data_IF_717863132594
#
_entry.id   IF_717863132594
#
_cell.length_a   1.000
_cell.length_b   1.000
_cell.length_c   1.000
_cell.angle_alpha   90.00
_cell.angle_beta   90.00
_cell.angle_gamma   90.00
#
_symmetry.space_group_name_H-M   'P 1'
#
loop_
_entity.id
_entity.type
_entity.pdbx_description
1 polymer ?
#
# COMPACT_ATOMS: atom_id res chain seq x y z
N UNK A 1 38.11 48.82 -51.46
CA UNK A 1 38.71 47.38 -51.48
C UNK A 1 39.26 47.02 -50.52
N UNK A 2 38.95 46.23 -49.65
CA UNK A 2 39.17 45.15 -48.77
C UNK A 2 39.19 43.86 -48.89
N UNK A 3 40.21 43.30 -48.78
CA UNK A 3 40.13 41.80 -49.60
C UNK A 3 39.75 40.86 -48.31
N UNK A 4 38.91 40.37 -47.70
CA UNK A 4 38.96 39.35 -46.98
C UNK A 4 39.72 38.03 -47.38
N UNK A 5 41.02 37.24 -46.59
CA UNK A 5 42.10 36.54 -46.61
C UNK A 5 40.88 35.35 -45.85
N UNK A 6 40.21 34.13 -46.62
CA UNK A 6 39.69 32.73 -46.02
C UNK A 6 40.84 32.17 -46.04
N UNK A 7 41.28 31.69 -44.89
CA UNK A 7 41.78 30.34 -43.76
C UNK A 7 40.65 29.45 -44.15
N UNK A 8 41.45 28.26 -44.97
CA UNK A 8 40.57 26.75 -44.86
C UNK A 8 41.94 25.88 -43.83
N UNK A 9 41.16 25.67 -42.91
CA UNK A 9 41.98 24.61 -42.15
C UNK A 9 41.27 22.71 -42.49
N UNK A 10 42.17 21.77 -43.53
CA UNK A 10 41.68 20.60 -43.23
C UNK A 10 42.04 19.76 -42.26
N UNK A 11 40.42 19.04 -42.25
CA UNK A 11 40.81 17.77 -41.79
C UNK A 11 40.30 17.33 -40.15
N UNK A 12 39.02 17.23 -39.78
CA UNK A 12 38.95 16.38 -38.73
C UNK A 12 37.07 15.90 -39.00
N UNK A 13 36.57 15.04 -39.95
CA UNK A 13 35.39 14.42 -40.10
C UNK A 13 35.76 13.32 -38.81
N UNK A 14 35.31 13.36 -37.79
CA UNK A 14 34.83 12.69 -36.72
C UNK A 14 33.16 13.51 -36.21
N UNK A 15 32.68 12.89 -36.83
CA UNK A 15 31.10 12.95 -35.83
C UNK A 15 31.47 11.98 -33.97
N UNK A 16 32.01 12.60 -33.30
CA UNK A 16 32.13 12.03 -32.09
C UNK A 16 30.52 12.53 -31.34
N UNK A 17 29.51 11.97 -31.48
CA UNK A 17 28.22 11.69 -31.21
C UNK A 17 28.82 11.60 -29.60
N UNK A 18 29.24 13.13 -29.12
CA UNK A 18 28.85 12.53 -27.07
C UNK A 18 27.44 12.33 -27.05
N UNK A 19 27.40 10.86 -26.64
CA UNK A 19 26.18 10.50 -25.93
C UNK A 19 25.84 10.93 -24.29
N UNK A 20 26.11 12.64 -23.88
CA UNK A 20 25.66 13.08 -23.05
C UNK A 20 25.14 11.74 -22.09
N UNK A 21 24.93 11.94 -20.43
CA UNK A 21 24.25 11.45 -19.78
C UNK A 21 22.87 11.67 -20.10
N UNK A 22 22.02 10.58 -20.47
CA UNK A 22 20.38 10.70 -20.83
C UNK A 22 20.60 11.22 -18.90
N UNK A 23 20.54 12.82 -18.83
CA UNK A 23 19.39 12.64 -17.34
C UNK A 23 18.08 12.11 -17.64
N UNK A 24 18.04 10.92 -17.14
CA UNK A 24 17.00 9.96 -16.65
C UNK A 24 16.01 10.96 -15.55
N UNK A 25 15.15 11.45 -16.54
CA UNK A 25 13.86 12.13 -15.59
C UNK A 25 13.68 11.40 -14.74
N UNK A 26 13.78 11.29 -13.27
CA UNK A 26 13.58 11.08 -12.10
C UNK A 26 12.34 11.22 -12.26
N UNK A 27 11.32 9.57 -12.78
CA UNK A 27 9.98 9.30 -13.06
C UNK A 27 9.95 9.45 -11.59
N UNK A 28 9.13 10.42 -10.64
CA UNK A 28 9.08 10.67 -9.25
C UNK A 28 7.40 9.90 -9.33
N UNK A 29 7.99 8.48 -8.90
CA UNK A 29 6.62 7.51 -8.57
C UNK A 29 5.70 8.65 -7.87
N UNK A 30 4.59 8.29 -8.10
CA UNK A 30 3.54 8.85 -7.69
C UNK A 30 2.71 7.82 -7.37
N UNK A 31 2.46 7.89 -5.73
CA UNK A 31 1.64 6.79 -5.22
C UNK A 31 0.40 7.56 -4.66
N UNK A 32 -0.96 7.17 -5.04
CA UNK A 32 -2.45 7.18 -4.73
C UNK A 32 -2.02 6.35 -3.38
N UNK A 33 -2.71 6.67 -2.25
CA UNK A 33 -3.22 5.89 -1.41
C UNK A 33 -4.83 5.81 -0.81
N UNK A 34 -5.16 4.61 -0.83
CA UNK A 34 -6.59 3.81 -1.00
C UNK A 34 -6.68 3.69 0.93
N UNK A 35 -7.88 3.91 1.70
CA UNK A 35 -7.87 4.14 2.68
C UNK A 35 -9.48 3.65 3.33
N UNK A 36 -10.23 2.50 3.10
CA UNK A 36 -11.44 2.11 3.02
C UNK A 36 -11.93 2.37 4.68
N UNK A 37 -12.79 3.33 4.88
CA UNK A 37 -13.61 4.16 6.20
C UNK A 37 -14.87 3.24 6.33
N UNK A 38 -15.19 3.23 7.99
CA UNK A 38 -16.37 2.96 8.13
C UNK A 38 -15.88 3.29 9.88
N UNK A 39 -16.56 4.50 10.32
CA UNK A 39 -16.50 4.88 11.64
C UNK A 39 -14.71 4.80 12.39
N UNK A 40 -14.37 5.39 12.05
CA UNK A 40 -12.73 5.55 11.62
C UNK A 40 -12.26 7.13 12.56
N UNK A 41 -13.49 7.83 13.23
CA UNK A 41 -13.18 9.13 13.58
C UNK A 41 -12.04 9.42 14.51
N UNK A 42 -11.52 7.92 15.43
CA UNK A 42 -10.49 8.48 16.58
C UNK A 42 -9.22 7.85 15.72
N UNK A 43 -9.22 7.16 14.59
CA UNK A 43 -8.10 6.05 14.15
C UNK A 43 -7.35 6.94 13.02
N UNK A 44 -8.22 7.79 11.96
CA UNK A 44 -7.72 8.36 11.07
C UNK A 44 -7.06 9.17 10.63
N UNK A 45 -7.31 9.87 12.09
CA UNK A 45 -6.00 10.95 12.30
C UNK A 45 -4.44 11.10 12.30
N UNK A 46 -4.53 10.11 12.94
CA UNK A 46 -3.04 9.34 13.07
C UNK A 46 -2.52 8.98 11.74
N UNK A 47 -3.44 7.97 11.20
CA UNK A 47 -3.13 7.51 9.85
C UNK A 47 -3.04 8.20 9.19
N UNK A 48 -3.38 9.42 8.68
CA UNK A 48 -3.51 9.97 7.58
C UNK A 48 -2.38 11.41 8.24
N UNK A 49 -1.96 11.41 9.34
CA UNK A 49 -0.42 12.26 10.19
C UNK A 49 0.78 11.94 9.39
N UNK A 50 0.58 10.02 9.50
CA UNK A 50 1.66 9.14 9.17
C UNK A 50 2.10 9.12 7.48
N UNK A 51 0.92 9.82 6.66
CA UNK A 51 1.64 10.15 5.19
C UNK A 51 1.86 11.42 5.22
N UNK A 52 2.32 12.59 6.11
CA UNK A 52 2.46 14.06 5.49
C UNK A 52 3.99 14.28 5.26
N UNK A 53 4.81 13.81 5.70
CA UNK A 53 6.14 13.70 4.83
C UNK A 53 6.07 13.20 3.62
N UNK A 54 5.40 11.46 3.35
CA UNK A 54 5.53 11.53 1.78
C UNK A 54 5.17 12.28 1.28
N UNK A 55 3.82 13.14 0.97
CA UNK A 55 3.14 14.17 0.31
C UNK A 55 3.98 15.43 0.70
N UNK A 56 4.96 15.89 1.60
CA UNK A 56 5.27 17.29 1.34
C UNK A 56 6.82 16.56 0.82
N UNK A 57 7.36 15.62 0.65
CA UNK A 57 8.23 14.87 -0.29
C UNK A 57 7.87 14.79 -1.80
N UNK A 58 6.44 14.92 -2.30
CA UNK A 58 5.53 14.82 -3.59
C UNK A 58 6.33 13.49 -3.68
N UNK A 59 6.20 12.27 -3.35
CA UNK A 59 5.69 10.82 -3.67
C UNK A 59 4.67 10.53 -3.48
N UNK A 60 3.77 10.91 -2.70
CA UNK A 60 1.88 10.70 -2.56
C UNK A 60 2.15 12.04 -2.90
N UNK A 61 0.70 11.86 -3.76
CA UNK A 61 0.06 12.64 -4.83
C UNK A 61 -1.27 13.24 -3.99
N UNK A 62 -1.90 11.79 -4.14
CA UNK A 62 -3.33 12.11 -3.05
C UNK A 62 -3.73 10.97 -2.07
N UNK A 63 -4.57 10.81 -1.38
CA UNK A 63 -5.15 10.52 -0.25
C UNK A 63 -6.61 10.07 -0.43
N UNK A 64 -7.29 8.77 -1.17
CA UNK A 64 -8.70 8.68 -1.37
C UNK A 64 -8.73 7.85 -0.40
N UNK A 65 -10.02 8.60 0.44
CA UNK A 65 -10.33 8.07 1.19
C UNK A 65 -11.84 7.22 0.90
N UNK A 66 -12.40 5.87 1.15
CA UNK A 66 -13.68 5.33 0.65
C UNK A 66 -14.54 4.93 1.56
N UNK A 67 -15.51 6.09 1.83
CA UNK A 67 -16.36 5.57 3.09
C UNK A 67 -17.69 4.77 2.51
N UNK A 68 -17.43 4.01 3.65
CA UNK A 68 -18.76 2.86 3.35
C UNK A 68 -20.79 3.10 4.17
N UNK A 69 -20.44 3.86 4.46
CA UNK A 69 -20.96 5.06 4.96
C UNK A 69 -21.17 5.05 6.96
N UNK A 70 -20.01 5.92 7.05
CA UNK A 70 -20.32 6.25 8.15
C UNK A 70 -21.24 7.19 8.98
N UNK A 71 -21.22 6.77 10.16
CA UNK A 71 -22.56 7.53 11.22
C UNK A 71 -21.74 8.45 12.08
N UNK A 72 -20.02 8.79 12.33
CA UNK A 72 -19.19 9.51 13.50
C UNK A 72 -18.77 10.35 12.42
N UNK A 73 -17.43 10.87 13.07
CA UNK A 73 -17.43 12.15 12.38
C UNK A 73 -16.00 12.04 11.63
N UNK A 74 -15.80 10.70 11.02
CA UNK A 74 -15.05 10.16 10.07
C UNK A 74 -14.79 11.13 8.34
N UNK A 75 -16.20 11.68 8.34
CA UNK A 75 -15.96 12.68 6.71
C UNK A 75 -15.58 13.58 7.10
N UNK A 76 -16.02 14.57 8.46
CA UNK A 76 -15.62 15.68 8.68
C UNK A 76 -13.85 15.54 9.17
N UNK A 77 -13.21 14.72 9.29
CA UNK A 77 -11.80 14.13 9.86
C UNK A 77 -11.32 14.23 8.05
N UNK A 78 -12.10 13.24 7.45
CA UNK A 78 -11.15 13.54 5.82
C UNK A 78 -11.21 14.82 5.06
N UNK A 79 -12.31 15.42 5.53
CA UNK A 79 -12.54 16.80 4.47
C UNK A 79 -11.51 17.47 5.31
N UNK A 80 -11.39 17.98 6.63
CA UNK A 80 -10.48 18.83 7.50
C UNK A 80 -8.66 18.14 6.98
N UNK A 81 -8.77 16.84 6.66
CA UNK A 81 -7.11 16.67 6.12
C UNK A 81 -6.60 16.86 4.62
N UNK A 82 -7.81 17.58 3.61
CA UNK A 82 -8.14 17.62 2.50
C UNK A 82 -7.56 16.44 1.63
N UNK A 83 -8.59 15.46 2.09
CA UNK A 83 -8.31 14.01 1.30
C UNK A 83 -9.23 14.21 0.05
N UNK A 84 -9.32 13.13 -0.59
CA UNK A 84 -10.04 12.82 -1.52
C UNK A 84 -11.18 11.80 -0.92
N UNK A 85 -12.11 12.27 -0.85
CA UNK A 85 -13.31 11.59 -0.20
C UNK A 85 -14.42 11.24 -1.34
N UNK A 86 -14.47 9.83 -1.38
CA UNK A 86 -15.67 9.03 -1.43
C UNK A 86 -16.72 7.85 -1.01
N UNK A 87 -17.53 8.06 -1.55
CA UNK A 87 -18.79 7.32 -1.28
C UNK A 87 -18.59 5.64 -2.41
N UNK A 88 -18.93 4.36 -0.97
CA UNK A 88 -19.19 3.48 -2.20
C UNK A 88 -20.16 2.10 -0.54
N UNK A 89 -20.66 0.96 -1.32
CA UNK A 89 -21.37 0.41 -0.60
C UNK A 89 -20.25 -0.26 0.12
N UNK A 90 -20.74 -0.76 1.70
CA UNK A 90 -19.85 -0.85 2.72
C UNK A 90 -19.31 -2.56 2.31
N UNK A 91 -18.35 -2.36 2.43
CA UNK A 91 -17.57 -3.85 1.77
C UNK A 91 -15.79 -3.18 1.83
N UNK A 92 -14.85 -3.75 2.76
CA UNK A 92 -13.88 -3.51 2.06
C UNK A 92 -13.38 -3.87 0.82
N UNK A 93 -13.35 -4.79 -0.02
CA UNK A 93 -13.12 -5.21 -1.05
C UNK A 93 -13.99 -4.74 -2.21
N UNK A 94 -15.11 -3.88 -1.99
CA UNK A 94 -15.83 -2.95 -2.79
C UNK A 94 -15.06 -1.85 -2.91
N UNK A 95 -15.00 -1.15 -1.18
CA UNK A 95 -14.26 -0.06 -0.82
C UNK A 95 -12.97 0.62 -2.05
N UNK A 96 -12.30 -0.57 -1.43
CA UNK A 96 -10.58 -0.34 -2.05
C UNK A 96 -10.38 -0.58 -3.58
N UNK A 97 -11.70 -1.13 -4.13
CA UNK A 97 -11.72 -1.51 -5.89
C UNK A 97 -12.07 -0.12 -6.12
N UNK A 98 -13.10 0.97 -5.33
CA UNK A 98 -13.91 2.05 -6.11
C UNK A 98 -12.63 2.83 -5.83
N UNK A 99 -11.70 2.74 -4.62
CA UNK A 99 -10.95 3.92 -4.30
C UNK A 99 -9.53 3.96 -5.54
N UNK A 100 -8.83 2.93 -5.90
CA UNK A 100 -8.32 2.03 -7.01
C UNK A 100 -8.59 2.83 -8.62
N UNK A 101 -9.79 2.76 -8.38
CA UNK A 101 -10.62 3.07 -9.92
C UNK A 101 -10.43 4.64 -10.18
N UNK A 102 -10.64 5.36 -9.20
CA UNK A 102 -10.49 6.79 -8.96
C UNK A 102 -8.92 7.14 -8.74
N UNK A 103 -7.73 6.38 -8.55
CA UNK A 103 -6.87 6.79 -8.37
C UNK A 103 -6.11 7.12 -9.70
N UNK A 104 -4.77 7.94 -9.53
CA UNK A 104 -4.23 8.73 -9.87
C UNK A 104 -2.17 7.87 -10.67
N UNK A 105 -1.82 7.60 -9.18
CA UNK A 105 -1.03 7.66 -9.07
C UNK A 105 -0.27 5.98 -10.25
N UNK A 106 0.84 6.13 -10.71
CA UNK A 106 0.95 4.60 -10.99
C UNK A 106 1.66 3.53 -9.87
N UNK A 107 1.50 3.73 -8.52
CA UNK A 107 1.87 2.61 -7.76
C UNK A 107 0.59 3.37 -6.58
N UNK A 108 0.05 2.55 -6.20
CA UNK A 108 -0.90 1.91 -5.33
C UNK A 108 -0.56 1.70 -3.76
N UNK A 109 -0.88 2.34 -2.80
CA UNK A 109 -1.34 2.31 -1.45
C UNK A 109 -2.21 1.84 -0.49
N UNK A 110 -2.83 0.77 -0.61
CA UNK A 110 -3.81 0.71 0.53
C UNK A 110 -3.51 0.04 1.96
N UNK A 111 -4.56 0.50 2.61
CA UNK A 111 -3.77 1.10 4.28
C UNK A 111 -4.79 0.91 4.63
N UNK A 112 -5.42 0.74 5.88
CA UNK A 112 -6.09 0.38 6.99
C UNK A 112 -6.45 1.59 7.43
N UNK A 113 -7.61 2.25 8.09
CA UNK A 113 -7.68 3.76 8.89
C UNK A 113 -7.51 3.58 10.05
N UNK A 114 -6.93 2.09 10.52
CA UNK A 114 -6.44 2.27 11.72
C UNK A 114 -5.14 1.87 12.09
N UNK A 115 -4.53 1.88 10.60
CA UNK A 115 -2.88 1.82 10.27
C UNK A 115 -1.85 2.50 10.59
N UNK A 116 -0.97 2.62 11.43
CA UNK A 116 0.15 4.10 11.35
C UNK A 116 1.45 3.20 10.73
N UNK A 117 1.87 4.14 9.72
CA UNK A 117 3.42 3.79 9.03
C UNK A 117 4.21 4.30 10.07
N UNK A 118 5.64 3.81 10.32
CA UNK A 118 6.46 4.05 10.78
C UNK A 118 7.56 4.91 9.43
N UNK A 119 7.79 6.07 10.47
CA UNK A 119 8.68 7.42 9.09
C UNK A 119 9.45 6.73 8.38
N UNK A 120 10.12 5.11 8.69
CA UNK A 120 11.50 5.00 7.58
C UNK A 120 10.53 4.33 5.86
N UNK A 121 8.82 4.05 5.83
CA UNK A 121 8.18 3.65 5.08
C UNK A 121 8.85 4.82 3.75
N UNK A 122 9.04 5.92 4.16
CA UNK A 122 8.77 6.84 2.93
C UNK A 122 10.27 6.28 1.71
N UNK A 123 11.08 6.04 2.40
CA UNK A 123 12.58 5.56 1.96
C UNK A 123 12.39 4.33 1.85
N UNK A 124 12.11 3.47 1.99
CA UNK A 124 11.85 1.96 1.80
C UNK A 124 11.24 1.83 0.45
N UNK A 125 9.82 2.23 0.82
CA UNK A 125 8.51 2.58 -0.28
C UNK A 125 9.35 3.25 -1.85
N UNK A 126 10.31 4.48 -1.68
CA UNK A 126 10.70 5.33 -2.58
C UNK A 126 11.82 3.92 -3.17
N UNK A 127 12.80 3.70 -2.45
CA UNK A 127 13.72 2.71 -3.07
C UNK A 127 13.53 1.55 -3.63
N UNK A 128 12.22 0.47 -3.16
CA UNK A 128 11.37 -0.62 -3.53
C UNK A 128 10.98 -0.29 -4.73
N UNK A 129 10.51 1.19 -5.03
CA UNK A 129 9.70 1.80 -6.53
C UNK A 129 10.73 1.73 -7.29
N UNK A 130 11.67 2.41 -6.90
CA UNK A 130 13.08 2.71 -8.37
C UNK A 130 13.49 1.15 -8.23
N UNK A 131 13.78 0.50 -7.79
CA UNK A 131 14.39 -1.01 -7.92
C UNK A 131 13.07 -2.08 -9.06
N UNK A 132 11.90 -1.56 -8.69
CA UNK A 132 10.99 -2.26 -10.29
C UNK A 132 11.31 -1.66 -11.25
N UNK A 133 11.19 -0.08 -11.07
CA UNK A 133 10.86 0.42 -12.15
C UNK A 133 12.20 0.63 -13.30
N UNK A 134 13.54 0.96 -12.76
CA UNK A 134 14.56 0.73 -13.35
C UNK A 134 15.05 -0.73 -13.83
N UNK A 135 13.99 -1.97 -14.01
CA UNK A 135 14.23 -3.19 -14.14
C UNK A 135 15.29 -4.21 -13.02
N UNK A 136 15.64 -3.56 -11.99
CA UNK A 136 16.53 -3.96 -10.94
C UNK A 136 15.67 -5.44 -10.40
N UNK A 137 14.62 -4.88 -10.35
CA UNK A 137 14.21 -5.88 -9.91
C UNK A 137 12.37 -5.82 -10.50
N UNK A 138 12.20 -7.65 -10.90
CA UNK A 138 11.16 -8.09 -11.38
C UNK A 138 8.87 -7.05 -10.97
N UNK A 139 8.74 -7.29 -11.76
CA UNK A 139 7.38 -6.42 -10.66
C UNK A 139 7.25 -7.21 -9.50
N UNK A 140 6.28 -6.57 -8.21
CA UNK A 140 6.17 -7.02 -7.22
C UNK A 140 5.35 -5.96 -6.52
N UNK A 141 4.77 -6.78 -5.61
CA UNK A 141 4.12 -6.05 -4.40
C UNK A 141 4.56 -5.90 -3.28
N UNK A 142 4.76 -4.98 -2.70
CA UNK A 142 5.81 -4.75 -1.15
C UNK A 142 4.37 -4.80 0.06
N UNK A 143 4.94 -5.31 1.74
CA UNK A 143 3.95 -4.93 2.34
C UNK A 143 4.69 -4.60 3.38
N UNK A 144 4.28 -4.13 4.84
CA UNK A 144 4.97 -3.88 5.95
C UNK A 144 5.03 -4.69 6.37
N UNK A 145 6.08 -4.84 7.92
CA UNK A 145 6.32 -5.44 9.62
C UNK A 145 4.63 -5.55 9.79
N UNK A 146 4.07 -5.75 10.70
CA UNK A 146 2.89 -6.17 11.17
C UNK A 146 3.87 -5.69 13.15
N UNK A 147 2.77 -4.51 12.94
CA UNK A 147 3.27 -3.91 14.85
C UNK A 147 1.61 -3.84 14.62
N UNK A 148 1.69 -4.04 16.69
CA UNK A 148 0.30 -3.72 17.07
C UNK A 148 0.93 -2.79 17.70
N UNK A 149 0.26 -1.46 18.52
CA UNK A 149 0.03 -0.14 19.33
C UNK A 149 -0.54 -0.65 20.43
N UNK A 150 0.62 -1.65 20.75
CA UNK A 150 0.52 -2.27 22.26
C UNK A 150 1.99 -2.59 23.17
N UNK A 151 2.15 -2.55 24.63
CA UNK A 151 3.38 -3.44 25.26
C UNK A 151 2.76 -4.43 25.73
N UNK A 152 3.83 -5.45 25.95
CA UNK A 152 4.34 -6.28 26.69
C UNK A 152 4.38 -7.81 25.71
N UNK A 153 4.26 -8.95 26.44
CA UNK A 153 4.98 -10.11 25.50
C UNK A 153 3.65 -10.48 24.47
N UNK A 154 2.47 -10.27 24.84
CA UNK A 154 1.56 -11.18 23.89
C UNK A 154 1.31 -10.31 22.58
N UNK A 155 1.63 -8.94 22.87
CA UNK A 155 1.74 -8.24 21.27
C UNK A 155 2.73 -8.67 20.43
N UNK A 156 4.10 -8.55 21.16
CA UNK A 156 5.21 -9.66 20.39
C UNK A 156 5.25 -10.61 19.87
N UNK A 157 4.46 -11.52 20.67
CA UNK A 157 4.08 -12.72 19.85
C UNK A 157 3.24 -12.72 18.84
N UNK A 158 2.10 -12.27 18.82
CA UNK A 158 1.72 -11.67 17.75
C UNK A 158 2.23 -11.58 16.78
N UNK A 159 3.16 -10.13 16.56
CA UNK A 159 3.75 -9.84 15.88
C UNK A 159 4.80 -10.89 15.04
N UNK A 160 5.32 -11.48 16.05
CA UNK A 160 6.31 -12.97 15.66
C UNK A 160 5.54 -14.12 14.64
N UNK A 161 4.35 -13.85 15.36
CA UNK A 161 3.30 -14.92 14.31
C UNK A 161 2.76 -14.76 13.27
N UNK A 162 2.83 -13.35 13.35
CA UNK A 162 2.42 -12.89 11.50
C UNK A 162 3.52 -12.24 11.04
N UNK A 163 4.75 -12.37 11.15
CA UNK A 163 6.07 -12.53 10.74
C UNK A 163 6.37 -14.45 10.08
N UNK A 164 6.26 -14.91 10.70
CA UNK A 164 6.33 -16.08 10.37
C UNK A 164 5.56 -16.87 9.67
N UNK A 165 4.07 -16.12 9.59
CA UNK A 165 2.93 -16.84 8.52
C UNK A 165 3.49 -15.79 7.08
N UNK A 166 3.72 -14.76 7.23
CA UNK A 166 4.25 -14.48 5.92
C UNK A 166 5.79 -15.32 5.48
N UNK A 167 6.59 -15.29 6.31
CA UNK A 167 7.58 -15.81 5.83
C UNK A 167 7.20 -17.28 5.27
N UNK A 168 6.30 -17.89 5.61
CA UNK A 168 6.32 -19.78 5.54
C UNK A 168 4.97 -19.39 4.49
N UNK A 169 4.17 -19.05 4.18
CA UNK A 169 2.90 -18.68 3.46
C UNK A 169 2.95 -17.60 2.47
N UNK A 170 3.65 -17.01 2.23
CA UNK A 170 3.72 -15.73 1.79
C UNK A 170 2.33 -15.01 1.80
N UNK A 171 1.86 -14.69 2.89
CA UNK A 171 0.11 -14.72 3.55
C UNK A 171 0.07 -12.84 4.17
N UNK A 172 0.57 -12.19 3.87
CA UNK A 172 0.10 -10.65 4.35
C UNK A 172 -1.13 -10.55 4.36
N UNK A 173 -1.97 -9.87 5.55
CA UNK A 173 -3.16 -9.17 5.38
C UNK A 173 -3.20 -8.05 5.22
N UNK A 174 -4.51 -7.29 5.31
CA UNK A 174 -4.55 -5.51 4.94
C UNK A 174 -4.31 -5.09 6.15
N UNK A 175 -4.12 -5.59 6.83
CA UNK A 175 -3.71 -4.38 7.93
C UNK A 175 -1.94 -4.37 7.97
N UNK A 176 -1.50 -5.19 6.91
CA UNK A 176 0.25 -4.48 6.84
C UNK A 176 0.45 -3.94 5.69
N UNK A 177 -0.40 -3.45 5.34
CA UNK A 177 -0.80 -2.27 3.95
C UNK A 177 -0.31 -3.03 3.24
N UNK A 178 -0.69 -2.72 1.56
CA UNK A 178 -0.31 -3.03 0.16
C UNK A 178 0.35 -1.89 -0.87
N UNK A 179 1.50 -2.29 -0.55
CA UNK A 179 1.94 -1.17 -1.88
C UNK A 179 2.25 -2.15 -3.13
N UNK A 180 1.62 -1.91 -4.82
CA UNK A 180 2.13 -2.42 -5.50
C UNK A 180 1.46 -1.18 -7.23
N UNK A 181 2.17 -1.23 -8.13
CA UNK A 181 1.98 -0.94 -9.11
C UNK A 181 0.69 -1.48 -10.26
N UNK A 182 0.05 -0.06 -10.34
CA UNK A 182 -1.36 -0.02 -11.05
C UNK A 182 -1.01 -0.81 -12.27
N UNK A 183 -0.33 -1.11 -12.91
CA UNK A 183 -0.14 -2.07 -13.69
C UNK A 183 -0.26 -3.75 -13.49
N UNK A 184 0.60 -4.13 -11.97
CA UNK A 184 0.51 -5.38 -11.35
C UNK A 184 -0.95 -5.15 -10.71
N UNK A 185 -1.97 -4.57 -10.81
CA UNK A 185 -3.02 -4.39 -9.37
C UNK A 185 -3.94 -4.72 -10.77
N UNK A 186 -3.95 -3.98 -11.99
CA UNK A 186 -4.42 -4.34 -12.57
C UNK A 186 -4.40 -5.80 -13.82
N UNK A 187 -3.55 -6.27 -13.63
CA UNK A 187 -3.34 -7.85 -14.68
C UNK A 187 -3.66 -8.66 -13.58
N UNK A 188 -3.68 -8.31 -12.27
CA UNK A 188 -4.26 -9.43 -11.32
C UNK A 188 -5.70 -9.29 -10.96
N UNK A 189 -6.46 -8.35 -11.66
CA UNK A 189 -7.77 -7.92 -11.59
C UNK A 189 -8.22 -7.11 -10.42
N UNK A 190 -7.63 -6.66 -9.87
CA UNK A 190 -7.73 -5.37 -8.56
C UNK A 190 -8.53 -6.59 -7.35
N UNK A 191 -9.15 -5.99 -6.75
CA UNK A 191 -9.61 -6.43 -5.25
C UNK A 191 -11.31 -6.57 -5.93
N UNK A 192 -11.75 -8.26 -5.40
CA UNK A 192 -13.08 -8.35 -5.46
C UNK A 192 -14.08 -8.08 -4.44
N UNK A 193 -15.10 -7.89 -4.61
CA UNK A 193 -16.57 -7.46 -4.10
C UNK A 193 -16.90 -8.50 -2.89
N UNK A 194 -15.53 -8.56 -1.80
CA UNK A 194 -16.01 -9.61 -1.15
C UNK A 194 -16.48 -9.06 0.18
N UNK A 195 -17.20 -9.68 1.41
CA UNK A 195 -17.19 -9.22 2.21
C UNK A 195 -16.35 -9.48 3.47
N UNK A 196 -14.96 -10.24 2.98
CA UNK A 196 -14.42 -10.71 3.89
C UNK A 196 -13.21 -11.38 2.95
N UNK A 197 -11.96 -11.73 3.71
CA UNK A 197 -10.96 -11.62 2.87
C UNK A 197 -10.33 -11.92 1.17
N UNK A 198 -10.75 -10.19 0.90
CA UNK A 198 -10.60 -9.43 0.11
C UNK A 198 -8.98 -9.58 -0.31
N UNK A 199 -8.61 -9.47 0.76
CA UNK A 199 -6.97 -9.47 0.98
C UNK A 199 -5.97 -10.16 0.68
N UNK A 200 -6.47 -11.81 1.21
CA UNK A 200 -6.39 -12.74 1.35
C UNK A 200 -6.00 -13.31 -0.53
N UNK A 201 -7.58 -12.77 -1.19
CA UNK A 201 -7.44 -13.12 -2.42
C UNK A 201 -7.14 -12.34 -3.29
N UNK A 202 -6.48 -11.58 -3.36
CA UNK A 202 -5.79 -9.96 -4.31
C UNK A 202 -4.17 -11.03 -3.69
N UNK A 203 -3.85 -11.25 -2.54
CA UNK A 203 -2.38 -11.53 -2.24
C UNK A 203 -1.72 -13.23 -2.51
N UNK A 204 -3.08 -13.74 -2.45
CA UNK A 204 -3.42 -15.50 -3.72
C UNK A 204 -2.89 -15.59 -4.99
N UNK A 205 -3.10 -14.77 -5.81
CA UNK A 205 -2.94 -14.07 -6.78
C UNK A 205 -1.88 -13.62 -7.09
N UNK A 206 -0.78 -13.25 -6.60
CA UNK A 206 0.44 -12.85 -6.15
C UNK A 206 1.28 -14.30 -6.45
N UNK A 207 2.19 -14.15 -6.72
CA UNK A 207 3.43 -15.72 -6.77
C UNK A 207 4.05 -14.93 -5.57
N UNK A 208 4.73 -16.23 -4.56
CA UNK A 208 5.57 -15.76 -3.73
C UNK A 208 6.72 -14.57 -3.66
N UNK A 209 7.56 -15.15 -5.50
CA UNK A 209 8.56 -14.23 -5.49
C UNK A 209 7.98 -12.95 -5.92
N UNK A 210 6.89 -12.57 -6.23
CA UNK A 210 6.46 -10.84 -6.35
C UNK A 210 5.82 -10.34 -5.25
N UNK A 211 5.77 -11.14 -3.88
CA UNK A 211 5.45 -10.30 -2.62
C UNK A 211 7.01 -9.87 -1.88
N UNK A 212 6.70 -8.78 -1.36
CA UNK A 212 8.11 -8.29 -1.01
C UNK A 212 8.10 -7.63 0.80
N UNK A 213 8.45 -7.94 1.96
CA UNK A 213 8.46 -7.57 3.03
C UNK A 213 9.43 -6.39 2.90
N UNK A 214 8.86 -5.24 3.13
CA UNK A 214 9.45 -4.14 4.08
C UNK A 214 10.05 -4.44 5.32
N UNK A 215 10.85 -3.64 5.74
CA UNK A 215 11.51 -3.51 7.37
C UNK A 215 10.56 -2.13 8.25
N UNK A 216 10.05 -1.48 7.46
CA UNK A 216 9.75 -0.61 7.77
C UNK A 216 7.79 -0.98 8.48
N UNK A 217 7.39 -0.50 9.42
CA UNK A 217 6.37 -1.16 10.61
C UNK A 217 4.96 -0.42 10.30
N UNK A 218 4.32 -1.49 9.47
CA UNK A 218 2.64 -0.99 9.74
C UNK A 218 1.94 -1.12 11.25
N UNK A 219 1.73 -0.11 12.27
CA UNK A 219 1.45 -0.17 13.54
C UNK A 219 -0.46 0.15 13.95
N UNK A 220 -0.59 -0.99 13.59
CA UNK A 220 -2.24 -1.45 14.13
C UNK A 220 -2.51 -1.49 15.39
N UNK A 221 -4.03 -0.37 15.35
CA UNK A 221 -4.47 -0.44 16.97
C UNK A 221 -4.76 -1.79 17.74
N UNK A 222 -3.98 -1.96 18.66
CA UNK A 222 -4.07 -3.28 19.93
C UNK A 222 -5.70 -3.16 20.19
N UNK A 223 -6.44 -2.06 19.97
CA UNK A 223 -7.73 -1.95 20.92
C UNK A 223 -8.62 -3.20 20.84
N UNK A 224 -9.06 -3.78 19.51
CA UNK A 224 -9.71 -5.12 19.60
C UNK A 224 -9.21 -6.59 20.18
N UNK A 225 -7.87 -6.31 20.07
CA UNK A 225 -6.93 -7.37 20.36
C UNK A 225 -7.41 -7.33 22.45
N UNK A 226 -7.15 -5.77 22.62
CA UNK A 226 -7.48 -5.31 24.23
C UNK A 226 -9.29 -6.17 24.58
N UNK A 227 -9.57 -5.56 24.02
CA UNK A 227 -11.43 -6.38 23.96
C UNK A 227 -11.66 -7.48 24.01
N UNK A 228 -11.02 -8.35 23.27
CA UNK A 228 -11.29 -9.40 22.96
C UNK A 228 -10.66 -10.23 23.33
N UNK A 229 -9.06 -10.22 23.71
CA UNK A 229 -8.06 -11.48 24.17
C UNK A 229 -7.31 -11.59 22.88
N UNK A 230 -6.29 -11.37 23.27
CA UNK A 230 -4.98 -12.07 21.80
C UNK A 230 -5.38 -13.50 21.29
N UNK A 231 -5.70 -14.01 22.68
CA UNK A 231 -5.88 -15.70 22.16
C UNK A 231 -7.22 -16.04 20.98
N UNK A 232 -7.84 -15.21 21.76
CA UNK A 232 -9.03 -15.35 21.21
C UNK A 232 -9.31 -15.26 19.84
N UNK A 233 -8.91 -13.72 19.74
CA UNK A 233 -8.72 -13.01 18.71
C UNK A 233 -7.92 -13.55 17.17
N UNK A 234 -6.63 -14.20 17.51
CA UNK A 234 -5.89 -14.81 16.93
C UNK A 234 -6.61 -16.28 16.32
N UNK A 235 -7.38 -16.85 17.01
CA UNK A 235 -8.01 -18.24 17.56
C UNK A 235 -9.55 -17.97 15.79
N UNK A 236 -9.53 -16.89 16.15
CA UNK A 236 -10.88 -16.04 15.33
C UNK A 236 -10.41 -15.94 13.76
N UNK A 237 -9.15 -15.28 13.83
CA UNK A 237 -8.60 -14.94 12.48
C UNK A 237 -8.47 -16.18 11.92
N UNK A 238 -7.54 -17.23 12.54
CA UNK A 238 -7.27 -18.88 12.22
C UNK A 238 -8.14 -19.16 11.63
N UNK A 239 -9.36 -19.69 12.34
CA UNK A 239 -10.40 -20.28 11.89
C UNK A 239 -10.85 -19.94 10.37
N UNK A 240 -11.39 -18.21 10.36
CA UNK A 240 -11.78 -17.70 9.34
C UNK A 240 -10.59 -17.86 8.20
N UNK A 241 -9.71 -17.82 8.50
CA UNK A 241 -8.62 -18.30 7.01
C UNK A 241 -8.99 -19.90 6.81
N UNK A 242 -8.59 -20.56 7.77
CA UNK A 242 -8.46 -22.18 7.52
C UNK A 242 -9.92 -22.71 6.39
N UNK A 243 -10.92 -22.03 7.42
CA UNK A 243 -12.44 -22.17 6.54
C UNK A 243 -12.75 -21.36 5.09
N UNK A 244 -11.67 -20.36 4.76
CA UNK A 244 -11.58 -19.32 4.07
C UNK A 244 -10.61 -20.92 3.08
N UNK A 245 -10.20 -21.52 3.59
CA UNK A 245 -9.22 -22.49 2.34
C UNK A 245 -10.31 -23.68 1.95
N UNK A 246 -10.79 -23.48 2.92
CA UNK A 246 -12.27 -25.08 2.44
C UNK A 246 -13.13 -24.20 2.10
N UNK A 247 -12.75 -23.61 1.35
CA UNK A 247 -13.76 -22.87 0.18
C UNK A 247 -15.11 -22.25 1.36
N UNK A 248 -15.17 -22.21 2.43
CA UNK A 248 -16.34 -21.77 2.60
C UNK A 248 -16.85 -20.26 2.23
N UNK A 249 -17.93 -19.98 1.60
CA UNK A 249 -18.47 -18.77 1.26
C UNK A 249 -17.95 -17.50 2.26
N UNK A 250 -17.41 -16.56 1.55
CA UNK A 250 -16.86 -15.22 2.35
C UNK A 250 -17.82 -14.52 3.12
N UNK A 251 -19.40 -14.48 2.86
CA UNK A 251 -20.56 -14.02 3.23
C UNK A 251 -20.84 -14.67 4.53
N UNK A 252 -20.27 -16.47 4.74
CA UNK A 252 -20.69 -16.83 6.06
C UNK A 252 -19.56 -16.83 6.74
N UNK A 253 -18.24 -16.45 6.42
CA UNK A 253 -17.65 -15.95 7.08
C UNK A 253 -17.47 -14.67 8.03
N UNK A 254 -17.81 -13.77 7.11
CA UNK A 254 -18.50 -12.17 7.49
C UNK A 254 -19.04 -12.39 8.49
N UNK A 255 -20.04 -13.62 8.68
CA UNK A 255 -21.27 -13.40 9.70
C UNK A 255 -20.18 -14.38 11.07
N UNK A 256 -19.55 -15.04 11.06
CA UNK A 256 -18.62 -15.68 11.97
C UNK A 256 -17.59 -14.95 12.22
N UNK A 257 -16.91 -13.76 11.79
CA UNK A 257 -16.37 -12.93 12.13
C UNK A 257 -16.51 -11.56 12.94
N UNK A 258 -18.04 -11.09 12.51
CA UNK A 258 -18.72 -10.54 13.78
C UNK A 258 -18.53 -8.65 13.02
#
# INVERSE_FOLDING_TARGET
MNKSRTYRHPGITGNVAIAGPRLAAIVRAMISVIIPTLNAERTLGPTLAALVPAVVKGIVQEAILVDGGSTDETCLVADAAGTHLIEAPRGRGTQLDAGAAQARGDWLLFLHADTVLDPSWVEEAESFIERVESGRRKQAAAFFRFALDDDGLMPRLMETMVALRCFALALPYGDQGLLISRNLYNRLGGFRPLPLMEDVDLVRRLKRRELVMLNSRAVTSGERYRREGYIARAMRNLGCMLLYYLHVPPRVLARLYG
#
